data_IF_090602572929
#
_entry.id   IF_090602572929
#
_cell.length_a   1.000
_cell.length_b   1.000
_cell.length_c   1.000
_cell.angle_alpha   90.00
_cell.angle_beta   90.00
_cell.angle_gamma   90.00
#
_symmetry.space_group_name_H-M   'P 1'
#
loop_
_entity.id
_entity.type
_entity.pdbx_description
1 polymer ?
#
# COMPACT_ATOMS: atom_id res chain seq x y z
N UNK A 1 -10.54 2.68 -28.88
CA UNK A 1 -10.74 1.76 -27.42
C UNK A 1 -9.68 2.69 -26.89
N UNK A 2 -10.36 3.34 -25.73
CA UNK A 2 -10.06 3.65 -24.41
C UNK A 2 -9.04 2.66 -23.50
N UNK A 3 -7.88 3.39 -23.78
CA UNK A 3 -6.82 2.00 -22.49
C UNK A 3 -6.75 3.16 -21.48
N UNK A 4 -7.24 3.08 -20.49
CA UNK A 4 -6.78 3.80 -19.14
C UNK A 4 -6.13 2.61 -18.13
N UNK A 5 -5.84 3.11 -17.40
CA UNK A 5 -5.16 2.06 -16.10
C UNK A 5 -6.14 1.23 -15.70
N UNK A 6 -5.99 -0.04 -15.86
CA UNK A 6 -6.72 -1.13 -15.60
C UNK A 6 -6.70 -1.33 -13.82
N UNK A 7 -6.03 -0.99 -13.20
CA UNK A 7 -6.09 -0.78 -11.54
C UNK A 7 -5.64 0.02 -11.29
N UNK A 8 -5.48 0.95 -9.78
CA UNK A 8 -4.79 1.23 -9.27
C UNK A 8 -3.84 1.18 -8.52
N UNK A 9 -2.54 0.95 -8.54
CA UNK A 9 -1.93 0.59 -7.85
C UNK A 9 -1.74 0.50 -6.30
N UNK A 10 -1.89 -0.75 -5.80
CA UNK A 10 -2.13 -0.64 -4.13
C UNK A 10 -0.65 -1.20 -3.54
N UNK A 11 -0.54 -0.96 -2.23
CA UNK A 11 0.62 -1.86 -0.90
C UNK A 11 -0.64 -2.83 -0.50
N UNK A 12 0.42 -3.89 0.16
CA UNK A 12 -0.17 -4.41 1.19
C UNK A 12 0.67 -4.28 2.47
N UNK A 13 -0.28 -3.72 3.23
CA UNK A 13 0.25 -3.56 5.33
C UNK A 13 -0.41 -4.39 5.74
N UNK A 14 0.64 -5.51 6.67
CA UNK A 14 0.53 -5.49 7.84
C UNK A 14 1.36 -5.20 9.25
N UNK A 15 0.09 -5.10 9.77
CA UNK A 15 0.16 -4.18 11.15
C UNK A 15 0.26 -4.94 12.39
N UNK A 16 0.97 -5.26 12.98
CA UNK A 16 0.62 -5.65 14.51
C UNK A 16 -0.05 -4.77 15.50
N UNK A 17 -0.99 -4.90 15.82
CA UNK A 17 -1.85 -3.91 16.34
C UNK A 17 -2.09 -4.88 17.55
N UNK A 18 -1.67 -5.22 18.15
CA UNK A 18 -1.64 -5.72 19.72
C UNK A 18 -3.43 -5.47 20.01
N UNK A 19 -3.83 -5.01 21.21
CA UNK A 19 -5.40 -5.43 21.95
C UNK A 19 -5.95 -3.35 21.42
N UNK A 20 -5.02 -2.97 20.59
CA UNK A 20 -5.09 -1.44 20.02
C UNK A 20 -6.14 -1.42 19.21
N UNK A 21 -7.26 -0.82 19.08
CA UNK A 21 -8.67 -0.55 18.14
C UNK A 21 -7.86 0.78 17.08
N UNK A 22 -7.97 -0.09 16.14
CA UNK A 22 -7.99 0.86 14.59
C UNK A 22 -9.32 1.26 14.80
N UNK A 23 -9.72 2.74 14.73
CA UNK A 23 -10.65 3.40 14.47
C UNK A 23 -10.77 3.47 13.01
N UNK A 24 -9.80 4.29 12.66
CA UNK A 24 -9.63 4.84 10.51
C UNK A 24 -8.15 4.96 10.45
N UNK A 25 -8.62 4.95 9.01
CA UNK A 25 -7.34 5.01 8.12
C UNK A 25 -7.60 6.52 7.13
N UNK A 26 -6.93 7.41 7.49
CA UNK A 26 -6.54 8.53 6.20
C UNK A 26 -5.56 8.35 5.40
N UNK A 27 -5.38 9.04 4.05
CA UNK A 27 -4.56 9.01 3.18
C UNK A 27 -4.60 10.35 2.68
N UNK A 28 -3.30 11.37 3.11
CA UNK A 28 -3.41 12.75 3.05
C UNK A 28 -3.62 13.04 1.27
N UNK A 29 -3.93 13.85 0.95
CA UNK A 29 -4.02 14.66 -0.85
C UNK A 29 -5.06 13.58 -1.37
N UNK A 30 -5.27 12.52 -0.79
CA UNK A 30 -6.57 11.52 -1.77
C UNK A 30 -7.82 12.56 -2.07
N UNK A 31 -7.87 12.35 -3.80
CA UNK A 31 -8.96 12.69 -4.49
C UNK A 31 -10.42 12.73 -3.96
N UNK A 32 -10.31 11.04 -3.61
CA UNK A 32 -11.54 10.56 -2.64
C UNK A 32 -11.16 9.56 -1.72
N UNK A 33 -11.76 10.22 -0.40
CA UNK A 33 -11.82 9.04 0.57
C UNK A 33 -12.30 7.75 0.63
N UNK A 34 -13.07 7.63 0.18
CA UNK A 34 -14.11 6.53 0.43
C UNK A 34 -13.72 5.24 -0.03
N UNK A 35 -12.77 5.29 -0.58
CA UNK A 35 -11.67 4.07 -0.64
C UNK A 35 -11.33 3.28 0.90
N UNK A 36 -11.09 4.74 1.32
CA UNK A 36 -10.81 4.52 2.84
C UNK A 36 -11.63 3.89 4.29
N UNK A 37 -12.61 4.35 3.82
CA UNK A 37 -13.83 5.09 4.88
C UNK A 37 -14.23 3.26 5.03
N UNK A 38 -14.38 2.64 4.22
CA UNK A 38 -14.69 1.14 3.93
C UNK A 38 -13.92 -0.05 4.74
N UNK A 39 -12.75 0.40 5.56
CA UNK A 39 -11.66 -0.38 5.83
C UNK A 39 -11.98 -1.93 6.76
N UNK A 40 -13.06 -1.45 6.87
CA UNK A 40 -13.69 -3.24 8.03
C UNK A 40 -13.64 -4.27 6.82
N UNK A 41 -13.44 -3.77 5.85
CA UNK A 41 -13.70 -4.70 4.27
C UNK A 41 -12.48 -5.04 4.04
N UNK A 42 -11.47 -4.07 4.19
CA UNK A 42 -9.76 -4.00 3.83
C UNK A 42 -9.39 -5.10 4.46
N UNK A 43 -9.55 -5.29 5.41
CA UNK A 43 -9.04 -6.62 6.47
C UNK A 43 -8.79 -8.12 5.28
N UNK A 44 -8.05 -8.16 4.96
CA UNK A 44 -7.54 -9.47 4.38
C UNK A 44 -7.49 -10.72 5.32
N UNK A 45 -7.21 -10.56 5.87
CA UNK A 45 -7.24 -11.42 7.55
C UNK A 45 -7.01 -11.03 8.54
N UNK A 46 -7.72 -11.80 9.58
CA UNK A 46 -7.16 -11.41 10.93
C UNK A 46 -6.52 -12.65 11.72
N UNK A 47 -5.45 -12.09 11.86
CA UNK A 47 -4.54 -13.03 13.13
C UNK A 47 -4.62 -12.14 14.66
N UNK A 48 -4.79 -13.19 15.40
CA UNK A 48 -4.74 -12.68 16.93
C UNK A 48 -3.96 -11.10 17.27
N UNK A 49 -2.90 -11.07 16.72
CA UNK A 49 -2.05 -9.92 16.79
C UNK A 49 -1.74 -8.97 15.64
N UNK A 50 -2.50 -9.37 14.54
CA UNK A 50 -2.45 -8.89 13.08
C UNK A 50 -3.15 -8.64 12.35
N UNK A 51 -3.12 -7.37 11.46
CA UNK A 51 -4.50 -6.73 10.52
C UNK A 51 -3.69 -6.67 9.10
N UNK A 52 -4.04 -7.31 7.89
CA UNK A 52 -3.62 -7.17 7.05
C UNK A 52 -4.15 -6.35 6.42
N UNK A 53 -4.14 -4.61 5.42
CA UNK A 53 -4.65 -4.28 4.60
C UNK A 53 -4.04 -3.70 3.27
N UNK A 54 -5.32 -3.97 2.53
CA UNK A 54 -4.89 -3.38 0.86
C UNK A 54 -5.02 -1.75 1.08
N UNK A 55 -3.76 -1.01 0.64
CA UNK A 55 -4.19 0.09 0.71
C UNK A 55 -3.65 1.06 -0.73
N UNK A 56 -4.80 2.43 -1.20
CA UNK A 56 -3.88 2.57 -2.77
C UNK A 56 -2.93 3.91 -2.28
N UNK A 57 -1.98 3.65 -3.24
CA UNK A 57 -0.97 4.95 -3.72
C UNK A 57 -1.67 6.06 -4.44
N UNK A 58 -1.19 7.09 -3.84
CA UNK A 58 -1.25 8.43 -5.27
C UNK A 58 -0.57 7.97 -6.33
N UNK A 59 -1.17 7.96 -7.34
CA UNK A 59 -0.87 7.61 -8.73
C UNK A 59 -0.33 9.37 -9.52
N UNK A 60 -0.14 10.29 -8.91
CA UNK A 60 0.17 11.48 -9.08
C UNK A 60 1.03 12.38 -7.95
N UNK A 61 1.73 11.39 -7.16
CA UNK A 61 2.86 12.14 -6.46
C UNK A 61 3.59 11.16 -6.20
N UNK A 62 5.00 11.60 -5.90
CA UNK A 62 6.14 10.40 -5.14
C UNK A 62 5.94 9.65 -4.11
N UNK A 63 5.30 10.40 -3.42
CA UNK A 63 4.79 9.70 -1.86
C UNK A 63 3.71 9.90 -1.63
N UNK A 64 3.26 8.77 -0.61
CA UNK A 64 1.62 9.15 0.50
C UNK A 64 1.90 8.78 1.33
N UNK A 65 0.85 9.45 1.91
CA UNK A 65 0.90 9.54 3.53
C UNK A 65 -0.57 9.01 4.44
N UNK A 66 0.13 8.13 5.13
CA UNK A 66 -1.97 7.66 5.55
C UNK A 66 -1.49 8.04 7.20
N UNK A 67 -2.51 8.37 8.07
CA UNK A 67 -2.86 8.54 9.11
C UNK A 67 -3.52 7.62 9.51
N UNK A 68 -2.98 6.76 10.69
CA UNK A 68 -3.74 5.94 11.26
C UNK A 68 -4.34 6.10 12.87
N UNK A 69 -5.34 6.23 12.69
CA UNK A 69 -6.13 6.83 14.55
C UNK A 69 -6.88 5.15 14.61
N UNK A 70 -5.94 5.08 15.90
CA UNK A 70 -5.65 4.04 17.31
C UNK A 70 -6.96 4.90 18.32
N UNK A 71 -8.12 4.17 18.97
CA UNK A 71 -8.18 4.14 20.27
C UNK A 71 -7.51 5.12 21.03
N UNK A 72 -6.08 5.10 21.31
CA UNK A 72 -5.01 5.65 22.49
C UNK A 72 -4.02 6.19 21.43
N UNK A 73 -3.77 6.58 20.19
CA UNK A 73 -3.14 6.81 19.97
C UNK A 73 -2.88 7.21 18.23
N UNK A 74 -1.94 8.22 17.30
CA UNK A 74 -1.94 8.06 15.95
C UNK A 74 -0.61 7.96 15.63
N UNK A 75 -0.62 7.17 14.36
CA UNK A 75 0.73 7.00 13.73
C UNK A 75 0.61 7.46 11.84
N UNK A 76 1.42 7.69 11.54
CA UNK A 76 1.82 8.39 10.26
C UNK A 76 2.85 6.92 10.06
N UNK A 77 2.31 6.61 8.31
CA UNK A 77 2.70 6.41 7.35
C UNK A 77 3.04 7.00 6.29
N UNK A 78 4.06 7.24 5.82
CA UNK A 78 4.48 7.97 4.13
C UNK A 78 5.42 7.13 3.72
N UNK A 79 4.94 6.62 2.53
CA UNK A 79 5.55 5.68 1.36
C UNK A 79 6.01 6.67 0.50
N UNK A 80 7.62 6.42 0.40
CA UNK A 80 8.18 7.57 -1.23
C UNK A 80 8.42 6.46 -2.07
N UNK A 81 7.87 6.47 -3.61
CA UNK A 81 8.41 5.29 -4.27
C UNK A 81 8.46 6.38 -5.81
N UNK A 82 9.49 5.45 -6.64
CA UNK A 82 9.08 5.89 -7.96
C UNK A 82 8.36 4.95 -9.07
N UNK A 83 7.62 5.70 -10.04
CA UNK A 83 6.44 5.53 -10.32
C UNK A 83 6.89 4.77 -11.65
N UNK A 84 6.93 3.45 -12.53
CA UNK A 84 7.64 3.01 -13.64
C UNK A 84 6.25 2.79 -14.22
N UNK A 85 6.50 3.43 -15.75
CA UNK A 85 5.42 3.31 -16.26
C UNK A 85 5.86 2.37 -17.93
N UNK A 86 5.61 0.97 -17.74
CA UNK A 86 5.62 0.25 -19.00
C UNK A 86 4.84 0.50 -19.96
N UNK A 87 5.08 0.34 -21.27
CA UNK A 87 3.86 0.70 -22.38
C UNK A 87 3.55 -1.36 -22.59
N UNK A 88 2.43 -1.72 -22.48
CA UNK A 88 2.47 -3.06 -22.76
C UNK A 88 2.07 -2.86 -24.87
N UNK A 89 2.18 -3.31 -25.78
CA UNK A 89 1.74 -3.10 -27.24
C UNK A 89 0.57 -4.14 -27.15
N UNK A 90 0.02 -3.03 -27.48
CA UNK A 90 -1.93 -3.74 -28.15
C UNK A 90 -2.69 -2.17 -26.99
N UNK A 91 -2.47 -1.96 -26.42
CA UNK A 91 -3.15 -0.76 -25.53
C UNK A 91 -2.72 -0.68 -23.84
N UNK A 92 -1.87 0.83 -23.70
CA UNK A 92 -2.42 0.44 -21.91
C UNK A 92 -0.96 0.76 -21.28
N UNK A 93 -0.31 1.30 -20.25
CA UNK A 93 0.82 1.06 -19.47
C UNK A 93 0.50 0.37 -18.12
N UNK A 94 1.35 -0.69 -17.83
CA UNK A 94 1.84 -1.50 -16.37
C UNK A 94 2.44 -0.11 -15.76
N UNK A 95 1.81 0.03 -14.34
CA UNK A 95 2.30 0.88 -13.00
C UNK A 95 2.85 0.04 -12.55
N UNK A 96 4.21 0.34 -12.15
CA UNK A 96 5.11 -0.61 -11.24
C UNK A 96 5.55 0.36 -10.27
N UNK A 97 6.63 -0.01 -9.16
CA UNK A 97 6.91 0.67 -8.32
C UNK A 97 8.46 0.04 -8.11
N UNK A 98 9.49 1.66 -7.69
CA UNK A 98 10.77 1.16 -7.61
C UNK A 98 11.27 1.69 -6.59
N UNK A 99 12.67 1.85 -5.94
CA UNK A 99 12.85 2.69 -4.99
C UNK A 99 11.94 2.64 -3.90
N UNK A 100 11.51 1.84 -3.36
CA UNK A 100 10.25 2.55 -2.12
C UNK A 100 10.70 2.41 -0.70
N UNK A 101 10.91 3.91 -0.36
CA UNK A 101 11.00 4.13 1.03
C UNK A 101 10.28 4.32 2.04
N UNK A 102 10.15 4.30 3.65
CA UNK A 102 8.97 3.81 4.25
C UNK A 102 9.84 5.38 5.09
N UNK A 103 8.87 6.21 5.83
CA UNK A 103 9.02 7.25 7.30
C UNK A 103 7.90 6.90 8.06
N UNK A 104 7.96 7.04 9.11
CA UNK A 104 6.55 5.90 10.08
C UNK A 104 6.73 6.53 11.57
N UNK A 105 5.87 6.86 12.80
CA UNK A 105 5.83 6.92 13.68
C UNK A 105 5.85 5.79 14.67
N UNK A 106 4.85 4.45 13.83
CA UNK A 106 5.13 2.99 14.52
C UNK A 106 6.31 2.91 14.86
N UNK A 107 6.69 1.75 16.21
CA UNK A 107 8.19 1.64 16.33
C UNK A 107 8.79 0.63 15.99
N UNK A 108 7.84 -0.04 14.83
CA UNK A 108 8.73 -0.69 13.79
C UNK A 108 8.06 -0.48 12.40
N UNK A 109 9.48 -0.65 11.06
CA UNK A 109 9.03 -0.43 10.02
C UNK A 109 9.77 -1.23 9.30
N UNK A 110 9.16 -1.84 8.32
CA UNK A 110 10.07 -2.77 6.77
C UNK A 110 9.14 -2.76 5.87
N UNK A 111 9.60 -1.85 4.53
CA UNK A 111 9.33 -2.14 3.38
C UNK A 111 10.41 -2.06 2.18
N UNK A 112 9.31 -3.31 1.74
CA UNK A 112 9.83 -3.67 0.55
C UNK A 112 9.11 -3.65 -0.86
N UNK A 113 9.51 -3.28 -2.11
CA UNK A 113 9.00 -4.01 -3.55
C UNK A 113 9.29 -4.64 -4.21
N UNK A 114 8.82 -5.40 -4.55
CA UNK A 114 9.16 -6.36 -5.65
C UNK A 114 8.72 -6.11 -7.23
N UNK A 115 9.40 -5.47 -8.21
CA UNK A 115 8.80 -5.31 -9.22
C UNK A 115 7.90 -6.36 -10.21
N UNK A 116 6.82 -5.31 -11.04
CA UNK A 116 5.88 -6.65 -11.80
C UNK A 116 7.01 -6.71 -12.59
N UNK A 117 7.82 -5.38 -13.19
CA UNK A 117 8.95 -5.72 -14.88
C UNK A 117 10.31 -6.21 -14.35
N UNK A 118 10.42 -7.83 -14.12
CA UNK A 118 11.90 -8.16 -13.62
C UNK A 118 11.93 -9.72 -13.49
N UNK A 119 12.31 -10.68 -14.49
CA UNK A 119 12.43 -11.79 -13.66
C UNK A 119 13.33 -12.23 -12.31
N UNK A 120 12.08 -12.71 -11.55
CA UNK A 120 12.57 -13.77 -10.55
C UNK A 120 12.08 -14.91 -10.96
N UNK A 121 12.86 -15.66 -11.16
CA UNK A 121 12.81 -17.46 -11.15
C UNK A 121 12.79 -17.92 -10.06
N UNK A 122 11.51 -17.73 -9.61
CA UNK A 122 10.78 -18.27 -7.97
C UNK A 122 9.76 -19.06 -8.15
N UNK A 123 9.48 -19.86 -7.54
CA UNK A 123 8.13 -20.76 -7.48
C UNK A 123 7.06 -19.79 -6.67
N UNK A 124 6.19 -19.30 -8.01
CA UNK A 124 4.98 -18.94 -7.42
C UNK A 124 4.76 -17.64 -8.38
N UNK A 125 3.29 -17.67 -9.33
CA UNK A 125 3.28 -15.94 -10.62
C UNK A 125 3.27 -15.43 -9.48
N UNK A 126 4.19 -14.51 -9.81
CA UNK A 126 4.07 -13.14 -8.76
C UNK A 126 3.31 -12.10 -8.80
N UNK A 127 2.55 -11.56 -8.88
CA UNK A 127 1.80 -10.09 -8.78
C UNK A 127 2.92 -9.30 -8.07
N UNK A 128 3.28 -8.51 -9.16
CA UNK A 128 4.49 -7.44 -8.21
C UNK A 128 3.81 -6.40 -7.27
N UNK A 129 4.59 -5.49 -6.43
CA UNK A 129 3.67 -4.50 -5.35
C UNK A 129 4.35 -4.53 -4.19
N UNK A 130 4.15 -3.07 -3.63
CA UNK A 130 4.48 -2.85 -2.24
C UNK A 130 4.38 -4.19 -1.31
N UNK A 131 5.03 -4.23 0.04
CA UNK A 131 4.68 -4.69 0.82
C UNK A 131 4.91 -4.09 2.45
N UNK A 132 4.55 -3.64 3.42
CA UNK A 132 4.76 -2.84 4.63
C UNK A 132 4.56 -3.94 5.69
N UNK A 133 5.35 -3.87 6.64
CA UNK A 133 5.59 -4.33 7.81
C UNK A 133 5.82 -3.29 8.98
N UNK A 134 4.72 -3.30 9.84
CA UNK A 134 4.65 -2.24 10.88
C UNK A 134 4.63 -2.88 11.93
N UNK A 135 4.43 -2.15 13.45
CA UNK A 135 4.33 -2.84 14.96
C UNK A 135 3.99 -1.00 15.61
N UNK A 136 3.32 -1.37 16.48
CA UNK A 136 3.02 -0.35 17.09
C UNK A 136 4.22 0.63 18.07
#
# INVERSE_FOLDING_TARGET
MECGPQRELTFSLSINVADNKLNKITALGALNNDAFVNLRDSITTEFRDYREFQLPISLNADQTTYIFDFENRTDTLTLSYERLFYHQEGCGFVVDVDDVQGKSTFSYLHVTAIPFVGESKGWGGHQGGIFVSAAL
#
